data_IF_775619233810
#
_entry.id   IF_775619233810
#
_cell.length_a   1.000
_cell.length_b   1.000
_cell.length_c   1.000
_cell.angle_alpha   90.00
_cell.angle_beta   90.00
_cell.angle_gamma   90.00
#
_symmetry.space_group_name_H-M   'P 1'
#
loop_
_entity.id
_entity.type
_entity.pdbx_description
1 polymer ?
#
# COMPACT_ATOMS: atom_id res chain seq x y z
N UNK A 1 -23.90 -3.79 1.04
CA UNK A 1 -23.06 -2.97 0.73
C UNK A 1 -21.69 -3.19 -0.38
N UNK A 2 -21.40 -3.22 -1.19
CA UNK A 2 -20.91 -3.44 -2.44
C UNK A 2 -19.49 -3.04 -2.01
N UNK A 3 -18.46 -3.22 -2.55
CA UNK A 3 -17.02 -2.92 -2.33
C UNK A 3 -17.07 -2.44 -4.04
N UNK A 4 -16.81 -1.11 -3.93
CA UNK A 4 -16.09 -0.14 -5.29
C UNK A 4 -14.97 -0.16 -5.12
N UNK A 5 -14.22 -0.65 -6.37
CA UNK A 5 -12.56 -0.47 -6.37
C UNK A 5 -12.46 0.96 -7.19
N UNK A 6 -13.40 1.83 -7.72
CA UNK A 6 -13.06 3.08 -8.30
C UNK A 6 -13.38 4.75 -7.49
N UNK A 7 -14.26 3.96 -6.64
CA UNK A 7 -14.19 4.66 -5.26
C UNK A 7 -13.00 5.10 -4.64
N UNK A 8 -12.52 3.44 -4.28
CA UNK A 8 -11.12 3.29 -3.56
C UNK A 8 -10.01 3.75 -4.37
N UNK A 9 -9.73 3.83 -5.41
CA UNK A 9 -9.15 4.30 -6.41
C UNK A 9 -8.94 6.27 -5.74
N UNK A 10 -9.90 6.54 -6.02
CA UNK A 10 -10.18 8.06 -5.55
C UNK A 10 -9.94 8.42 -4.22
N UNK A 11 -10.37 7.61 -3.17
CA UNK A 11 -9.55 7.44 -2.03
C UNK A 11 -8.30 7.85 -2.09
N UNK A 12 -7.94 6.75 -2.92
CA UNK A 12 -6.14 6.71 -3.10
C UNK A 12 -5.50 8.11 -3.46
N UNK A 13 -5.99 8.32 -4.55
CA UNK A 13 -5.58 9.88 -5.26
C UNK A 13 -5.54 11.07 -3.97
N UNK A 14 -6.96 10.81 -3.50
CA UNK A 14 -6.61 11.71 -2.39
C UNK A 14 -5.88 11.90 -1.09
N UNK A 15 -5.41 10.91 -0.74
CA UNK A 15 -4.36 10.32 0.35
C UNK A 15 -2.80 10.87 -0.37
N UNK A 16 -2.74 10.37 -1.45
CA UNK A 16 -1.30 10.99 -2.11
C UNK A 16 -1.30 12.16 -3.16
N UNK A 17 -2.19 12.86 -2.67
CA UNK A 17 -2.54 14.75 -2.90
C UNK A 17 -2.19 14.56 -4.29
N UNK A 18 -3.05 13.66 -4.90
CA UNK A 18 -2.86 13.80 -6.49
C UNK A 18 -4.49 14.04 -6.75
N UNK A 19 -4.16 14.93 -8.29
CA UNK A 19 -5.74 15.53 -9.53
C UNK A 19 -5.73 14.81 -10.25
N UNK A 20 -6.60 13.83 -10.28
CA UNK A 20 -6.39 13.08 -11.63
C UNK A 20 -6.35 14.27 -13.12
N UNK A 21 -7.43 14.94 -13.14
CA UNK A 21 -7.63 16.04 -13.79
C UNK A 21 -6.56 16.60 -14.43
N UNK A 22 -5.42 16.94 -13.65
CA UNK A 22 -4.48 17.80 -14.06
C UNK A 22 -3.32 16.52 -14.22
N UNK A 23 -3.22 15.21 -14.59
CA UNK A 23 -2.16 14.11 -14.88
C UNK A 23 -2.61 13.85 -16.13
N UNK A 24 -1.31 13.88 -16.77
CA UNK A 24 -1.06 13.73 -18.18
C UNK A 24 -1.72 12.18 -18.26
N UNK A 25 -2.35 11.97 -19.73
CA UNK A 25 -3.17 10.21 -20.24
C UNK A 25 -1.99 9.18 -19.76
N UNK A 26 -0.72 9.20 -20.19
CA UNK A 26 0.10 8.22 -19.56
C UNK A 26 0.60 7.86 -18.11
N UNK A 27 0.39 9.19 -17.26
CA UNK A 27 0.57 9.04 -15.74
C UNK A 27 -1.14 8.86 -15.00
N UNK A 28 -1.87 9.07 -15.65
CA UNK A 28 -3.58 8.58 -15.43
C UNK A 28 -3.32 7.16 -15.04
N UNK A 29 -3.26 6.51 -16.84
CA UNK A 29 -3.10 5.21 -17.21
C UNK A 29 -2.25 4.68 -15.94
N UNK A 30 -1.35 4.82 -16.18
CA UNK A 30 0.01 3.91 -14.85
C UNK A 30 -0.44 4.18 -13.57
N UNK A 31 -0.57 5.21 -12.88
CA UNK A 31 -1.15 5.10 -11.32
C UNK A 31 -2.54 4.25 -11.28
N UNK A 32 -3.61 4.55 -12.09
CA UNK A 32 -4.30 3.56 -12.18
C UNK A 32 -4.19 1.94 -12.20
N UNK A 33 -3.38 1.44 -12.96
CA UNK A 33 -2.65 0.27 -13.46
C UNK A 33 -2.01 0.05 -11.87
N UNK A 34 -0.95 0.46 -11.56
CA UNK A 34 -0.26 0.71 -9.96
C UNK A 34 -1.37 0.39 -8.69
N UNK A 35 -2.33 1.40 -8.37
CA UNK A 35 -3.47 0.79 -7.58
C UNK A 35 -3.78 -0.65 -7.99
N UNK A 36 -4.74 -0.97 -8.64
CA UNK A 36 -5.44 -1.93 -8.95
C UNK A 36 -4.32 -3.29 -9.00
N UNK A 37 -3.45 -2.86 -9.68
CA UNK A 37 -2.24 -4.17 -9.50
C UNK A 37 -1.67 -4.49 -7.39
N UNK A 38 -1.64 -3.29 -6.89
CA UNK A 38 -1.37 -3.07 -5.15
C UNK A 38 -2.29 -3.80 -4.45
N UNK A 39 -4.05 -3.76 -5.01
CA UNK A 39 -5.18 -3.85 -4.23
C UNK A 39 -4.79 -5.36 -4.52
N UNK A 40 -5.05 -5.89 -5.89
CA UNK A 40 -4.78 -7.47 -6.08
C UNK A 40 -3.56 -8.60 -5.59
N UNK A 41 -2.41 -7.93 -5.23
CA UNK A 41 -1.47 -8.61 -4.66
C UNK A 41 -1.70 -8.47 -3.09
N UNK A 42 -1.70 -6.83 -2.91
CA UNK A 42 -2.74 -7.11 -1.39
C UNK A 42 -3.18 -7.97 -0.94
N UNK A 43 -4.84 -8.68 -1.83
CA UNK A 43 -5.29 -9.74 -1.46
C UNK A 43 -5.00 -10.80 -1.61
N UNK A 44 -3.70 -10.88 -2.82
CA UNK A 44 -2.98 -12.44 -2.35
C UNK A 44 -2.24 -12.66 -1.11
N UNK A 45 -1.49 -11.51 -1.01
CA UNK A 45 -0.61 -11.70 0.45
C UNK A 45 -1.47 -12.13 1.56
N UNK A 46 -2.79 -11.33 1.92
CA UNK A 46 -3.81 -11.75 3.02
C UNK A 46 -4.28 -13.30 3.11
N UNK A 47 -4.72 -13.64 1.85
CA UNK A 47 -4.38 -15.07 1.52
C UNK A 47 -3.15 -15.94 2.02
N UNK A 48 -2.34 -15.45 1.52
CA UNK A 48 -1.17 -16.33 1.96
C UNK A 48 -0.55 -16.21 3.33
N UNK A 49 -1.23 -15.13 3.99
CA UNK A 49 -0.95 -15.30 6.07
C UNK A 49 -1.86 -15.77 6.41
N UNK A 50 -3.67 -16.37 5.43
CA UNK A 50 -4.75 -16.86 6.49
C UNK A 50 -4.31 -18.37 6.20
N UNK A 51 -3.07 -19.03 5.20
CA UNK A 51 -2.49 -20.37 5.20
C UNK A 51 -1.52 -20.69 6.26
N UNK A 52 -0.90 -19.63 6.70
CA UNK A 52 0.03 -20.27 7.83
C UNK A 52 0.13 -19.99 9.21
N UNK A 53 0.98 -20.37 10.07
CA UNK A 53 0.94 -20.74 11.38
C UNK A 53 0.94 -19.57 11.67
N UNK A 54 -0.27 -19.35 12.97
CA UNK A 54 -0.42 -17.52 13.70
C UNK A 54 0.91 -16.84 14.04
N UNK A 55 1.89 -17.82 14.72
CA UNK A 55 3.44 -16.87 15.08
C UNK A 55 4.28 -16.50 13.67
N UNK A 56 4.02 -17.46 13.06
CA UNK A 56 4.73 -17.06 11.82
C UNK A 56 4.00 -15.91 11.12
N UNK A 57 2.67 -15.86 10.90
CA UNK A 57 2.12 -14.68 10.20
C UNK A 57 2.35 -13.62 10.97
N UNK A 58 2.43 -13.26 12.75
CA UNK A 58 2.86 -12.32 13.18
C UNK A 58 4.38 -11.79 12.47
N UNK A 59 5.55 -12.79 13.01
CA UNK A 59 6.52 -12.73 12.46
C UNK A 59 7.01 -11.32 11.06
N UNK A 60 5.57 -12.43 9.77
CA UNK A 60 5.77 -11.82 8.55
C UNK A 60 5.27 -10.50 8.50
N UNK A 61 4.39 -10.16 9.32
CA UNK A 61 3.88 -9.20 9.33
C UNK A 61 4.45 -7.72 9.84
N UNK A 62 5.65 -8.10 10.95
CA UNK A 62 6.53 -7.29 11.91
C UNK A 62 7.22 -6.71 10.87
N UNK A 63 8.08 -7.78 10.08
CA UNK A 63 9.03 -7.33 8.90
C UNK A 63 8.36 -7.00 7.50
N UNK A 64 7.25 -6.57 7.43
CA UNK A 64 6.79 -6.07 6.35
C UNK A 64 6.78 -4.45 7.06
N UNK A 65 5.95 -4.78 8.18
CA UNK A 65 6.16 -3.12 8.44
C UNK A 65 7.33 -2.42 8.55
N UNK A 66 8.06 -3.04 9.10
CA UNK A 66 9.73 -2.70 8.94
C UNK A 66 10.07 -2.04 7.75
N UNK A 67 9.88 -3.02 6.95
CA UNK A 67 10.27 -2.92 5.49
C UNK A 67 9.25 -1.76 4.35
N UNK A 68 8.41 -1.18 4.94
CA UNK A 68 7.46 -0.45 4.44
C UNK A 68 7.79 0.70 5.19
N UNK A 69 7.88 1.04 6.51
CA UNK A 69 9.01 2.30 7.71
C UNK A 69 10.07 2.44 6.83
N UNK A 70 11.02 1.72 6.76
CA UNK A 70 12.32 1.68 6.22
C UNK A 70 12.30 2.43 4.77
N UNK A 71 11.19 1.94 3.63
CA UNK A 71 11.15 2.65 2.33
C UNK A 71 11.07 4.66 3.03
N UNK A 72 9.46 4.45 3.84
CA UNK A 72 9.51 5.80 3.97
C UNK A 72 10.58 6.80 4.71
N UNK A 73 11.37 6.14 5.32
CA UNK A 73 12.20 7.22 6.15
C UNK A 73 13.52 7.18 4.86
N UNK A 74 13.89 6.28 4.71
CA UNK A 74 14.85 6.52 3.42
C UNK A 74 14.13 8.09 2.42
N UNK A 75 12.93 7.83 2.32
CA UNK A 75 12.66 8.97 1.55
C UNK A 75 12.08 10.20 2.22
N UNK A 76 12.05 10.36 3.53
CA UNK A 76 12.02 11.59 4.50
C UNK A 76 13.33 11.80 5.16
N UNK A 77 14.04 10.85 4.88
CA UNK A 77 15.42 11.32 5.90
C UNK A 77 15.26 11.39 7.24
N UNK A 78 14.37 10.87 7.98
CA UNK A 78 13.99 11.06 9.41
C UNK A 78 14.28 9.70 9.91
N UNK A 79 15.03 9.55 10.96
CA UNK A 79 15.30 7.95 11.43
C UNK A 79 14.31 8.00 12.83
N UNK A 80 13.41 6.55 12.83
CA UNK A 80 12.78 6.78 13.64
C UNK A 80 13.12 7.12 15.49
N UNK A 81 12.53 7.81 16.31
CA UNK A 81 12.88 7.59 17.46
C UNK A 81 12.67 6.19 18.06
N UNK A 82 13.75 5.78 18.29
CA UNK A 82 13.50 4.45 19.36
C UNK A 82 12.64 4.99 20.86
N UNK A 83 11.50 4.86 20.71
CA UNK A 83 10.79 4.53 21.86
C UNK A 83 11.05 3.76 23.06
N UNK A 84 12.24 4.48 23.95
CA UNK A 84 13.14 3.45 24.72
C UNK A 84 11.64 3.03 26.10
#
# INVERSE_FOLDING_TARGET
MKFNLEEQYQIYLQKVYLDENKMGETQKKETRQAFFAGVSQSVLFYLALANIEEMKAVDLLDDLIMEVSNFWLKLTGTPLKSDN
#
